data_IF_848363078869
#
_entry.id   IF_848363078869
#
_cell.length_a   1.000
_cell.length_b   1.000
_cell.length_c   1.000
_cell.angle_alpha   90.00
_cell.angle_beta   90.00
_cell.angle_gamma   90.00
#
_symmetry.space_group_name_H-M   'P 1'
#
loop_
_entity.id
_entity.type
_entity.pdbx_description
1 polymer ?
#
# COMPACT_ATOMS: atom_id res chain seq x y z
N UNK A 1 -2.14 -19.62 12.46
CA UNK A 1 -2.25 -19.85 10.85
C UNK A 1 -2.38 -18.46 10.63
N UNK A 2 -1.52 -17.77 9.34
CA UNK A 2 -2.09 -16.92 8.90
C UNK A 2 -2.99 -16.64 7.75
N UNK A 3 -4.36 -15.64 8.05
CA UNK A 3 -4.75 -15.76 7.11
C UNK A 3 -4.64 -15.36 5.64
N UNK A 4 -3.72 -14.51 5.60
CA UNK A 4 -3.16 -14.09 4.23
C UNK A 4 -2.65 -15.27 3.62
N UNK A 5 -1.89 -16.50 4.03
CA UNK A 5 -1.10 -17.07 3.66
C UNK A 5 -2.07 -18.19 3.33
N UNK A 6 -3.35 -18.16 3.82
CA UNK A 6 -4.32 -19.40 3.67
C UNK A 6 -5.26 -18.65 2.49
N UNK A 7 -4.96 -17.78 1.68
CA UNK A 7 -5.80 -16.89 1.11
C UNK A 7 -7.35 -16.58 1.49
N UNK A 8 -7.23 -16.58 2.82
CA UNK A 8 -8.31 -16.31 3.74
C UNK A 8 -8.44 -14.95 3.43
N UNK A 9 -7.58 -13.62 3.49
CA UNK A 9 -7.58 -12.25 3.90
C UNK A 9 -6.60 -11.92 2.14
N UNK A 10 -7.50 -11.19 1.50
CA UNK A 10 -6.67 -10.32 0.33
C UNK A 10 -6.27 -9.06 0.88
N UNK A 11 -4.61 -8.78 0.94
CA UNK A 11 -3.51 -7.98 1.32
C UNK A 11 -3.68 -6.89 0.25
N UNK A 12 -3.76 -7.74 -0.97
CA UNK A 12 -3.12 -6.54 -2.10
C UNK A 12 -4.56 -5.80 -2.35
N UNK A 13 -6.04 -6.25 -2.56
CA UNK A 13 -6.91 -5.57 -2.59
C UNK A 13 -7.34 -4.37 -1.55
N UNK A 14 -6.62 -4.44 -0.44
CA UNK A 14 -6.76 -3.78 0.53
C UNK A 14 -5.58 -2.08 0.21
N UNK A 15 -4.55 -2.41 -0.72
CA UNK A 15 -3.70 -1.12 -0.95
C UNK A 15 -4.46 -0.47 -2.15
N UNK A 16 -4.90 1.44 -1.90
CA UNK A 16 -5.62 1.94 -2.45
C UNK A 16 -4.67 2.82 -3.09
N UNK A 17 -3.19 2.91 -2.83
CA UNK A 17 -2.06 3.74 -3.66
C UNK A 17 -0.87 2.84 -3.37
N UNK A 18 -0.13 2.99 -4.50
CA UNK A 18 1.42 2.37 -4.91
C UNK A 18 1.77 3.99 -5.13
N UNK A 19 3.30 4.16 -4.69
CA UNK A 19 3.79 5.16 -5.06
C UNK A 19 5.74 5.03 -4.99
N UNK A 20 6.38 5.66 -5.98
CA UNK A 20 7.78 5.67 -5.90
C UNK A 20 7.90 6.05 -4.37
N UNK A 21 9.70 5.79 -3.38
CA UNK A 21 10.22 6.45 -2.69
C UNK A 21 10.38 8.41 -2.70
N UNK A 22 10.74 8.64 -4.16
CA UNK A 22 11.13 10.20 -4.91
C UNK A 22 9.56 10.95 -4.38
N UNK A 23 8.77 9.60 -4.39
CA UNK A 23 7.17 10.79 -3.86
C UNK A 23 6.94 10.78 -2.73
N UNK A 24 7.45 10.14 -1.73
CA UNK A 24 6.85 9.95 -0.46
C UNK A 24 5.77 11.20 -0.15
N UNK A 25 5.85 12.42 -0.35
CA UNK A 25 5.10 13.43 0.15
C UNK A 25 3.54 12.80 -0.21
N UNK A 26 3.81 13.52 -1.55
CA UNK A 26 2.10 12.15 -1.95
C UNK A 26 1.60 11.25 -1.47
N UNK A 27 2.76 10.54 -1.06
CA UNK A 27 1.98 9.64 -0.47
C UNK A 27 1.49 9.80 1.11
N UNK A 28 2.37 10.84 1.79
CA UNK A 28 0.93 11.63 2.92
C UNK A 28 -0.02 12.02 2.27
N UNK A 29 -0.15 13.20 1.50
CA UNK A 29 -0.95 13.38 1.22
C UNK A 29 -2.51 12.80 0.91
N UNK A 30 -2.23 11.55 -0.08
CA UNK A 30 -3.15 10.03 0.15
C UNK A 30 -3.56 9.63 1.17
N UNK A 31 -3.00 9.49 2.20
CA UNK A 31 -3.18 9.56 3.42
C UNK A 31 -4.36 10.41 4.30
N UNK A 32 -4.41 11.27 3.71
CA UNK A 32 -4.77 12.26 4.28
C UNK A 32 -6.52 12.22 3.41
N UNK A 33 -6.30 11.35 2.75
CA UNK A 33 -7.81 11.29 1.77
C UNK A 33 -8.42 9.95 1.82
N UNK A 34 -9.72 9.74 1.95
CA UNK A 34 -10.10 8.14 1.62
C UNK A 34 -9.68 7.04 1.40
N UNK A 35 -8.31 6.96 1.46
CA UNK A 35 -7.76 5.66 1.00
C UNK A 35 -7.55 4.81 2.05
N UNK A 36 -7.84 3.44 1.59
CA UNK A 36 -7.64 2.23 2.69
C UNK A 36 -5.77 2.20 3.44
N UNK A 37 -4.63 2.10 1.99
CA UNK A 37 -3.71 1.84 2.73
C UNK A 37 -2.94 2.64 1.64
N UNK A 38 -1.74 3.54 1.69
CA UNK A 38 -0.87 3.61 0.90
C UNK A 38 0.62 2.60 0.70
N UNK A 39 1.43 2.24 -0.50
CA UNK A 39 2.68 1.45 0.05
C UNK A 39 3.75 2.13 -0.86
N UNK A 40 4.68 2.31 -0.54
CA UNK A 40 5.65 2.90 -0.93
C UNK A 40 6.83 1.89 -1.28
N UNK A 41 7.00 1.90 -2.65
CA UNK A 41 8.12 1.30 -3.21
C UNK A 41 9.83 1.28 -3.19
N UNK A 42 10.69 0.96 -2.21
CA UNK A 42 11.52 1.50 -1.87
C UNK A 42 12.95 1.00 -2.56
N UNK A 43 12.80 -0.01 -3.40
CA UNK A 43 13.30 -0.53 -4.44
C UNK A 43 12.81 -1.12 -5.78
N UNK A 44 13.35 -0.12 -6.45
CA UNK A 44 12.97 -0.77 -8.30
C UNK A 44 14.15 -2.05 -8.50
N UNK A 45 13.25 -3.02 -8.76
CA UNK A 45 14.31 -4.23 -9.51
C UNK A 45 14.95 -3.91 -10.66
#
# INVERSE_FOLDING_TARGET
MNLWKSGKLDLDGMISHRIALDEINLGFENCETRGIRTVVEVAST
#
